data_IF_558619222223
#
_entry.id   IF_558619222223
#
_cell.length_a   1.000
_cell.length_b   1.000
_cell.length_c   1.000
_cell.angle_alpha   90.00
_cell.angle_beta   90.00
_cell.angle_gamma   90.00
#
_symmetry.space_group_name_H-M   'P 1'
#
loop_
_entity.id
_entity.type
_entity.pdbx_description
1 polymer ?
#
# COMPACT_ATOMS: atom_id res chain seq x y z
N UNK A 1 -35.55 -37.32 26.60
CA UNK A 1 -35.53 -37.67 28.26
C UNK A 1 -34.06 -38.12 28.19
N UNK A 2 -33.40 -38.00 29.08
CA UNK A 2 -32.02 -38.26 29.77
C UNK A 2 -30.94 -37.95 28.43
N UNK A 3 -30.10 -37.45 28.69
CA UNK A 3 -29.09 -37.30 29.74
C UNK A 3 -27.95 -38.39 29.65
N UNK A 4 -26.59 -37.52 29.58
CA UNK A 4 -25.58 -36.93 30.37
C UNK A 4 -24.34 -37.86 30.73
N UNK A 5 -23.10 -38.15 30.66
CA UNK A 5 -22.32 -37.93 31.56
C UNK A 5 -21.12 -37.99 30.63
N UNK A 6 -20.06 -36.96 31.07
CA UNK A 6 -19.40 -36.51 32.29
C UNK A 6 -17.83 -37.39 32.78
N UNK A 7 -17.20 -36.59 32.73
CA UNK A 7 -15.72 -36.95 33.50
C UNK A 7 -14.72 -36.88 32.34
N UNK A 8 -13.45 -35.74 32.26
CA UNK A 8 -12.34 -35.49 33.37
C UNK A 8 -11.33 -37.05 33.46
N UNK A 9 -10.01 -35.66 33.18
CA UNK A 9 -9.36 -34.63 33.62
C UNK A 9 -7.51 -34.81 33.97
N UNK A 10 -7.00 -34.14 33.79
CA UNK A 10 -5.51 -33.95 34.18
C UNK A 10 -4.72 -32.67 33.86
N UNK A 11 -4.20 -32.24 35.55
CA UNK A 11 -3.01 -31.10 35.25
C UNK A 11 -1.98 -31.77 36.09
N UNK A 12 -0.94 -31.29 35.50
CA UNK A 12 0.54 -31.30 35.80
C UNK A 12 1.62 -31.13 34.64
N UNK A 13 2.87 -30.66 34.96
CA UNK A 13 3.02 -30.53 35.87
C UNK A 13 4.67 -29.53 35.16
N UNK A 14 5.19 -28.52 36.06
CA UNK A 14 6.59 -27.48 35.70
C UNK A 14 7.49 -28.08 36.41
N UNK A 15 9.29 -28.01 35.45
CA UNK A 15 10.34 -27.37 36.62
C UNK A 15 10.90 -26.64 36.06
N UNK A 16 11.39 -25.83 36.44
CA UNK A 16 12.31 -24.79 36.51
C UNK A 16 13.99 -25.37 36.67
N UNK A 17 14.69 -24.94 35.99
CA UNK A 17 16.02 -25.36 35.69
C UNK A 17 17.10 -24.90 34.74
N UNK A 18 17.77 -24.37 34.20
CA UNK A 18 18.96 -23.77 35.44
C UNK A 18 19.54 -22.96 34.15
N UNK A 19 20.26 -21.79 34.78
CA UNK A 19 21.38 -21.15 34.56
C UNK A 19 22.76 -21.63 33.72
N UNK A 20 23.26 -21.48 32.66
CA UNK A 20 24.57 -21.11 32.36
C UNK A 20 25.46 -20.43 32.17
N UNK A 21 25.94 -19.43 32.90
CA UNK A 21 26.99 -18.04 32.70
C UNK A 21 28.29 -18.66 31.99
N UNK A 22 28.62 -18.05 30.62
CA UNK A 22 29.39 -18.34 30.11
C UNK A 22 29.95 -16.85 30.36
N UNK A 23 31.56 -17.12 30.89
CA UNK A 23 32.65 -15.76 31.09
C UNK A 23 33.62 -16.45 31.00
N UNK A 24 34.31 -15.70 30.36
CA UNK A 24 35.90 -15.78 29.93
C UNK A 24 37.07 -16.79 30.32
N UNK A 25 38.15 -16.05 29.00
CA UNK A 25 39.33 -16.29 28.91
C UNK A 25 40.43 -16.75 27.51
N UNK A 26 41.17 -16.27 27.18
CA UNK A 26 42.16 -15.32 27.26
C UNK A 26 42.81 -14.15 25.89
N UNK A 27 43.11 -13.07 26.22
CA UNK A 27 43.66 -13.02 26.23
C UNK A 27 45.06 -13.70 25.24
N UNK A 28 45.50 -12.84 24.05
CA UNK A 28 47.19 -12.21 23.48
C UNK A 28 47.22 -12.37 22.75
N UNK A 29 48.41 -11.74 21.81
CA UNK A 29 49.58 -10.44 22.07
C UNK A 29 49.02 -9.63 21.15
N UNK A 30 49.21 -8.45 21.14
CA UNK A 30 50.02 -7.33 19.98
C UNK A 30 51.51 -7.90 19.72
N UNK A 31 51.71 -7.89 18.64
CA UNK A 31 52.52 -7.58 17.98
C UNK A 31 53.02 -6.38 17.01
N UNK A 32 53.76 -5.52 17.15
CA UNK A 32 54.45 -4.36 16.60
C UNK A 32 55.66 -4.57 15.75
N UNK A 33 55.49 -3.26 14.96
CA UNK A 33 56.76 -3.13 13.79
C UNK A 33 57.17 -4.29 12.67
N UNK A 34 58.17 -3.44 11.78
CA UNK A 34 58.21 -2.54 11.23
C UNK A 34 58.02 -2.08 9.63
N UNK A 35 58.00 -0.73 9.53
CA UNK A 35 57.97 0.02 8.09
C UNK A 35 59.75 -0.53 7.84
N UNK A 36 59.63 -0.63 6.07
CA UNK A 36 60.67 -0.58 5.33
C UNK A 36 59.99 -0.15 4.26
N UNK A 37 60.94 0.90 2.98
CA UNK A 37 60.61 0.99 1.95
C UNK A 37 60.51 0.94 0.68
N UNK A 38 59.77 1.07 -0.13
CA UNK A 38 59.79 0.75 -1.63
C UNK A 38 59.63 2.15 -2.33
N UNK A 39 60.76 2.21 -3.45
CA UNK A 39 60.92 3.39 -3.98
C UNK A 39 60.43 3.47 -6.13
N UNK A 40 60.30 3.99 -6.22
CA UNK A 40 60.07 4.53 -7.89
C UNK A 40 58.81 4.21 -8.53
N UNK A 41 58.65 4.75 -9.88
CA UNK A 41 58.58 5.87 -9.89
C UNK A 41 57.47 6.80 -10.35
N UNK A 42 57.38 8.18 -10.10
CA UNK A 42 56.25 8.98 -11.18
C UNK A 42 56.80 8.85 -12.42
N UNK A 43 55.31 8.61 -13.41
CA UNK A 43 55.44 9.32 -14.35
C UNK A 43 55.53 10.52 -15.10
N UNK A 44 56.57 10.78 -15.61
CA UNK A 44 56.51 12.36 -16.38
C UNK A 44 54.85 12.51 -17.48
N UNK A 45 54.34 13.37 -17.02
CA UNK A 45 53.35 14.32 -17.78
C UNK A 45 53.79 14.62 -18.65
N UNK A 46 53.32 15.10 -20.19
CA UNK A 46 53.95 15.66 -21.10
C UNK A 46 53.12 16.96 -20.59
N UNK A 47 53.84 18.49 -20.64
CA UNK A 47 52.96 19.16 -21.05
C UNK A 47 52.40 19.69 -22.37
N UNK A 48 51.43 18.72 -22.67
CA UNK A 48 51.20 19.78 -23.65
C UNK A 48 49.67 20.48 -23.87
N UNK A 49 49.59 21.41 -23.99
CA UNK A 49 48.41 22.60 -23.15
C UNK A 49 47.31 22.59 -23.93
N UNK A 50 46.26 23.85 -23.43
CA UNK A 50 44.72 24.36 -23.77
C UNK A 50 43.68 23.53 -23.62
N UNK A 51 43.72 22.76 -22.63
CA UNK A 51 41.51 22.94 -22.56
C UNK A 51 41.69 22.25 -21.33
N UNK A 52 41.08 23.24 -20.49
CA UNK A 52 40.61 22.63 -19.41
C UNK A 52 39.38 21.98 -19.11
N UNK A 53 39.05 20.84 -18.42
CA UNK A 53 37.49 20.35 -19.15
C UNK A 53 36.92 21.30 -17.90
N UNK A 54 35.64 21.90 -18.37
CA UNK A 54 34.81 22.60 -17.37
C UNK A 54 34.51 21.90 -16.54
N UNK A 55 34.58 22.58 -14.93
CA UNK A 55 33.18 22.18 -13.98
C UNK A 55 32.43 21.43 -14.50
N UNK A 56 31.93 19.93 -14.14
CA UNK A 56 30.82 19.12 -13.71
C UNK A 56 29.76 20.45 -14.13
N UNK A 57 28.76 21.01 -15.02
CA UNK A 57 27.47 21.68 -14.43
C UNK A 57 26.74 21.38 -13.46
N UNK A 58 26.14 21.55 -12.56
CA UNK A 58 25.38 21.08 -11.55
C UNK A 58 24.15 21.54 -12.78
N UNK A 59 23.44 19.96 -13.00
CA UNK A 59 21.91 20.28 -13.65
C UNK A 59 21.75 21.06 -12.92
N UNK A 60 20.23 21.65 -12.91
CA UNK A 60 19.46 21.90 -12.01
C UNK A 60 18.20 20.17 -12.11
N UNK A 61 18.46 20.51 -10.56
CA UNK A 61 17.21 19.31 -10.11
C UNK A 61 15.67 19.10 -10.83
N UNK A 62 15.73 18.98 -11.77
CA UNK A 62 14.15 18.59 -12.71
C UNK A 62 13.07 19.28 -11.80
N UNK A 63 11.82 19.77 -12.37
CA UNK A 63 10.96 20.17 -11.61
C UNK A 63 10.20 19.54 -11.18
N UNK A 64 10.12 18.58 -11.57
CA UNK A 64 9.54 16.96 -11.31
C UNK A 64 10.03 16.51 -10.04
N UNK A 65 11.13 16.52 -9.55
CA UNK A 65 11.63 15.80 -8.21
C UNK A 65 11.59 16.94 -7.27
N UNK A 66 11.92 18.06 -7.79
CA UNK A 66 11.22 19.65 -6.75
C UNK A 66 10.17 19.11 -6.00
N UNK A 67 9.09 19.33 -6.78
CA UNK A 67 7.61 18.88 -6.93
C UNK A 67 6.95 18.10 -5.77
N UNK A 68 8.11 16.74 -6.36
CA UNK A 68 7.46 15.20 -5.50
C UNK A 68 8.42 15.95 -4.05
N UNK A 69 9.64 16.46 -3.97
CA UNK A 69 10.12 16.72 -2.21
C UNK A 69 9.36 17.42 -1.92
N UNK A 70 8.70 18.98 -2.77
CA UNK A 70 8.33 19.53 -1.85
C UNK A 70 6.90 19.28 -1.48
N UNK A 71 6.29 18.63 -2.06
CA UNK A 71 4.99 17.64 -2.12
C UNK A 71 4.72 16.42 -0.18
N UNK A 72 5.89 16.11 -0.64
CA UNK A 72 6.60 15.27 0.50
C UNK A 72 7.12 16.16 1.79
N UNK A 73 7.27 16.87 2.03
CA UNK A 73 7.62 17.80 2.67
C UNK A 73 6.00 19.04 3.42
N UNK A 74 5.39 18.98 2.62
CA UNK A 74 4.19 19.05 3.18
C UNK A 74 3.62 18.07 4.05
N UNK A 75 3.25 16.55 2.74
CA UNK A 75 2.62 15.93 3.72
C UNK A 75 3.18 14.84 5.25
N UNK A 76 4.65 15.21 5.79
CA UNK A 76 5.40 14.87 6.17
C UNK A 76 4.53 15.61 7.70
N UNK A 77 3.96 17.09 7.64
CA UNK A 77 4.11 17.74 8.65
C UNK A 77 2.38 17.88 9.14
N UNK A 78 1.44 17.23 8.70
CA UNK A 78 0.22 17.17 8.44
C UNK A 78 -0.38 16.11 7.70
N UNK A 79 -1.04 15.04 8.22
CA UNK A 79 -1.08 13.72 7.62
C UNK A 79 -2.79 14.07 7.05
N UNK A 80 -2.84 13.46 5.93
CA UNK A 80 -4.09 13.85 4.85
C UNK A 80 -5.20 12.62 4.57
N UNK A 81 -6.95 12.64 4.51
CA UNK A 81 -6.67 11.76 4.17
C UNK A 81 -6.97 11.13 2.72
N UNK A 82 -7.08 9.74 2.79
CA UNK A 82 -7.37 9.23 1.06
C UNK A 82 -8.16 8.24 1.39
N UNK A 83 -9.00 8.22 0.20
CA UNK A 83 -10.04 7.00 -0.15
C UNK A 83 -9.06 5.74 -1.17
N UNK A 84 -9.00 4.82 -0.90
CA UNK A 84 -8.68 3.73 -1.71
C UNK A 84 -9.83 2.33 -1.71
N UNK A 85 -10.15 2.26 -3.07
CA UNK A 85 -11.10 1.22 -3.17
C UNK A 85 -10.22 -0.05 -3.70
N UNK A 86 -10.94 -1.25 -3.05
CA UNK A 86 -10.19 -3.08 -3.10
C UNK A 86 -10.86 -3.31 -4.06
N UNK A 87 -10.81 -4.06 -5.15
CA UNK A 87 -11.16 -5.07 -5.71
C UNK A 87 -10.75 -6.36 -5.95
N UNK A 88 -11.08 -7.63 -5.38
CA UNK A 88 -10.83 -9.21 -6.29
C UNK A 88 -11.58 -9.91 -6.49
N UNK A 89 -11.23 -10.65 -7.99
CA UNK A 89 -11.87 -11.36 -8.55
C UNK A 89 -11.40 -12.95 -8.64
N UNK A 90 -10.13 -13.34 -8.56
CA UNK A 90 -9.60 -14.89 -7.78
C UNK A 90 -9.15 -14.97 -7.00
N UNK A 91 -8.73 -16.47 -6.81
CA UNK A 91 -8.19 -17.10 -5.50
C UNK A 91 -9.53 -16.78 -4.78
N UNK A 92 -8.36 -16.84 -3.48
CA UNK A 92 -9.59 -16.21 -1.89
C UNK A 92 -9.44 -14.58 -1.89
N UNK A 93 -10.29 -14.37 -2.55
CA UNK A 93 -10.95 -12.87 -2.82
C UNK A 93 -11.05 -11.97 -1.15
N UNK A 94 -11.35 -12.47 -0.03
CA UNK A 94 -11.84 -11.96 0.76
C UNK A 94 -10.44 -12.23 1.81
N UNK A 95 -9.51 -13.50 2.04
CA UNK A 95 -8.09 -13.17 2.18
C UNK A 95 -7.35 -12.07 1.99
N UNK A 96 -7.57 -12.13 0.10
CA UNK A 96 -6.90 -11.12 -0.35
C UNK A 96 -7.26 -9.62 0.06
N UNK A 97 -8.22 -9.00 0.10
CA UNK A 97 -9.17 -7.81 0.45
C UNK A 97 -8.42 -7.58 1.87
N UNK A 98 -8.48 -8.84 2.62
CA UNK A 98 -8.01 -8.49 4.65
C UNK A 98 -6.82 -7.90 4.24
N UNK A 99 -5.18 -8.90 3.64
CA UNK A 99 -4.60 -8.79 3.69
C UNK A 99 -3.94 -7.60 2.86
N UNK A 100 -4.25 -6.95 2.24
CA UNK A 100 -4.40 -5.68 1.61
C UNK A 100 -4.62 -4.40 2.35
N UNK A 101 -5.62 -4.34 3.44
CA UNK A 101 -6.16 -3.85 4.55
C UNK A 101 -4.72 -4.11 5.67
N UNK A 102 -4.57 -4.88 5.86
CA UNK A 102 -3.59 -5.06 6.83
C UNK A 102 -2.23 -4.71 5.95
N UNK A 103 -1.69 -4.94 4.68
CA UNK A 103 -0.58 -4.16 4.39
C UNK A 103 -0.86 -2.90 4.20
N UNK A 104 -1.81 -1.55 4.20
CA UNK A 104 -1.95 -0.62 4.23
C UNK A 104 -1.52 -0.16 5.39
N UNK A 105 -2.04 -0.85 6.34
CA UNK A 105 -1.72 0.03 7.78
C UNK A 105 -0.20 -1.09 8.67
N UNK A 106 -0.07 -1.55 8.21
CA UNK A 106 1.66 -1.92 8.20
C UNK A 106 2.53 -1.03 7.49
N UNK A 107 2.01 -0.04 6.62
CA UNK A 107 2.85 0.94 5.57
C UNK A 107 3.43 2.33 6.95
N UNK A 108 4.48 2.50 6.80
CA UNK A 108 4.61 3.85 7.93
C UNK A 108 4.03 4.84 6.95
N UNK A 109 3.67 5.62 7.85
CA UNK A 109 3.06 6.78 7.92
C UNK A 109 1.38 6.94 7.35
N UNK A 110 0.76 5.86 6.68
CA UNK A 110 -0.49 5.23 6.45
C UNK A 110 -1.25 4.73 8.06
N UNK A 111 -2.40 5.46 8.19
CA UNK A 111 -3.11 4.59 9.24
C UNK A 111 -4.29 4.30 8.44
N UNK A 112 -5.25 3.14 8.90
CA UNK A 112 -6.69 2.41 8.34
C UNK A 112 -7.48 3.29 9.30
N UNK A 113 -8.37 4.28 9.03
CA UNK A 113 -9.50 4.80 9.79
C UNK A 113 -10.74 3.84 10.14
N UNK A 114 -11.45 3.69 8.90
CA UNK A 114 -12.55 2.85 8.77
C UNK A 114 -12.17 1.66 7.44
N UNK A 115 -12.93 0.79 7.30
CA UNK A 115 -12.50 -0.36 6.18
C UNK A 115 -14.83 -0.38 5.51
N UNK A 116 -15.41 -0.26 4.60
CA UNK A 116 -16.48 -0.93 4.55
C UNK A 116 -17.23 -2.18 4.30
N UNK A 117 -18.31 -2.72 4.37
CA UNK A 117 -18.28 -3.85 4.46
C UNK A 117 -17.95 -4.37 2.92
N UNK A 118 -17.91 -5.85 2.19
CA UNK A 118 -17.54 -6.54 1.49
C UNK A 118 -18.68 -6.23 0.34
N UNK A 119 -18.41 -5.94 -1.05
CA UNK A 119 -19.59 -6.14 -1.90
C UNK A 119 -19.14 -7.04 -2.73
N UNK A 120 -20.21 -7.66 -3.08
CA UNK A 120 -19.80 -8.65 -4.84
C UNK A 120 -20.97 -8.27 -5.60
N UNK A 121 -20.24 -7.95 -6.78
CA UNK A 121 -20.72 -7.48 -8.14
C UNK A 121 -20.13 -8.21 -9.53
N UNK A 122 -21.17 -8.18 -10.77
CA UNK A 122 -20.34 -8.59 -11.46
C UNK A 122 -19.21 -8.08 -11.94
N UNK A 123 -18.33 -8.32 -13.05
CA UNK A 123 -16.99 -7.34 -13.33
C UNK A 123 -18.02 -6.12 -14.44
N UNK A 124 -17.61 -4.91 -14.17
CA UNK A 124 -17.29 -4.17 -14.83
C UNK A 124 -16.86 -3.93 -16.34
N UNK A 125 -17.56 -3.29 -17.11
CA UNK A 125 -16.75 -3.26 -18.86
C UNK A 125 -16.52 -4.27 -19.42
N UNK A 126 -16.65 -5.57 -19.35
CA UNK A 126 -17.21 -6.90 -19.85
C UNK A 126 -18.29 -6.88 -20.17
N UNK A 127 -18.40 -8.14 -20.74
CA UNK A 127 -19.85 -9.21 -20.82
C UNK A 127 -20.12 -10.10 -19.68
N UNK A 128 -21.21 -10.01 -18.99
CA UNK A 128 -21.97 -10.60 -17.42
C UNK A 128 -20.96 -12.21 -17.65
N UNK A 129 -21.10 -12.48 -16.63
CA UNK A 129 -20.34 -13.95 -16.44
C UNK A 129 -19.33 -14.62 -17.39
N UNK A 130 -18.81 -13.33 -18.01
CA UNK A 130 -17.46 -13.66 -18.78
C UNK A 130 -15.76 -14.07 -17.86
N UNK A 131 -16.34 -13.56 -16.29
CA UNK A 131 -15.28 -13.80 -15.47
C UNK A 131 -16.20 -13.67 -14.16
N UNK A 132 -15.30 -14.17 -13.33
CA UNK A 132 -15.70 -14.31 -11.91
C UNK A 132 -16.09 -12.68 -11.34
N UNK A 133 -17.23 -12.73 -10.44
CA UNK A 133 -17.39 -11.82 -9.65
C UNK A 133 -16.53 -11.44 -8.79
N UNK A 134 -16.42 -10.38 -8.40
CA UNK A 134 -15.25 -9.27 -7.39
C UNK A 134 -16.20 -8.97 -6.37
N UNK A 135 -15.06 -9.10 -5.15
CA UNK A 135 -15.52 -8.67 -4.11
C UNK A 135 -14.83 -7.23 -4.02
N UNK A 136 -15.66 -6.38 -3.63
CA UNK A 136 -15.30 -4.87 -3.66
C UNK A 136 -15.43 -4.18 -2.18
N UNK A 137 -14.31 -3.82 -2.04
CA UNK A 137 -14.56 -2.71 -0.66
C UNK A 137 -13.21 -1.47 -0.79
N UNK A 138 -13.75 -0.80 0.20
CA UNK A 138 -13.67 0.88 0.50
C UNK A 138 -12.47 1.44 1.68
N UNK A 139 -11.23 1.37 1.60
CA UNK A 139 -10.54 1.87 3.01
C UNK A 139 -10.63 3.02 2.86
N UNK A 140 -10.73 3.55 4.19
CA UNK A 140 -10.35 5.03 4.56
C UNK A 140 -9.43 5.29 5.10
N UNK A 141 -8.18 6.08 4.89
CA UNK A 141 -7.02 6.20 5.35
C UNK A 141 -6.42 7.60 5.75
N UNK A 142 -5.50 7.59 6.59
CA UNK A 142 -4.77 8.64 6.69
C UNK A 142 -3.29 8.38 6.60
N UNK A 143 -3.18 9.23 5.82
CA UNK A 143 -1.38 9.17 5.23
C UNK A 143 -0.64 10.70 5.32
N UNK A 144 0.59 10.32 5.40
CA UNK A 144 1.93 11.61 5.42
C UNK A 144 2.46 11.02 4.37
N UNK A 145 1.95 10.07 3.59
CA UNK A 145 2.84 9.91 2.33
C UNK A 145 2.36 10.36 1.16
N UNK A 146 2.68 11.38 0.15
CA UNK A 146 2.40 12.00 -0.56
C UNK A 146 1.94 11.24 -1.83
N UNK A 147 0.62 11.41 -2.74
CA UNK A 147 0.18 11.10 -3.49
C UNK A 147 0.55 9.72 -4.46
N UNK A 148 1.74 9.94 -4.84
CA UNK A 148 2.92 9.54 -5.61
C UNK A 148 3.59 8.08 -4.91
N UNK A 149 3.70 8.10 -3.71
CA UNK A 149 3.86 7.51 -2.69
C UNK A 149 3.32 6.23 -2.01
N UNK A 150 1.98 6.70 -2.13
CA UNK A 150 0.73 6.16 -1.95
C UNK A 150 0.03 5.24 -3.12
N UNK A 151 0.63 5.95 -4.47
CA UNK A 151 0.24 4.81 -5.77
C UNK A 151 1.25 4.03 -5.64
N UNK A 152 2.62 3.87 -5.26
CA UNK A 152 3.40 2.91 -5.45
C UNK A 152 3.27 1.78 -4.33
N UNK A 153 2.77 2.57 -3.14
CA UNK A 153 1.98 1.22 -2.16
C UNK A 153 1.41 0.50 -2.60
N UNK A 154 0.09 1.16 -3.51
CA UNK A 154 -1.12 0.14 -4.09
C UNK A 154 -0.06 -0.78 -5.31
N UNK A 155 0.70 -0.24 -5.64
CA UNK A 155 1.28 -1.09 -7.29
C UNK A 155 1.98 -2.43 -6.32
N UNK A 156 2.66 -1.83 -5.23
CA UNK A 156 3.43 -2.71 -4.79
C UNK A 156 2.80 -4.12 -3.74
N UNK A 157 1.57 -3.47 -3.04
CA UNK A 157 0.03 -4.89 -2.69
C UNK A 157 0.10 -5.33 -3.40
N UNK A 158 -0.67 -5.01 -5.21
CA UNK A 158 -0.51 -5.75 -6.04
C UNK A 158 0.05 -6.64 -6.58
N UNK A 159 1.93 -6.53 -6.84
CA UNK A 159 2.67 -7.24 -6.76
C UNK A 159 3.04 -8.40 -5.53
N UNK A 160 2.56 -7.89 -4.55
CA UNK A 160 2.80 -8.80 -3.54
C UNK A 160 1.24 -10.12 -3.89
N UNK A 161 0.10 -9.80 -4.02
CA UNK A 161 -0.63 -10.76 -4.43
C UNK A 161 -0.68 -10.96 -5.80
N UNK A 162 0.32 -11.36 -6.63
CA UNK A 162 0.96 -11.88 -8.04
C UNK A 162 -0.38 -11.04 -9.05
N UNK A 163 -1.10 -9.64 -9.26
CA UNK A 163 -1.60 -9.41 -10.19
C UNK A 163 -0.56 -9.00 -11.40
N UNK A 164 -1.24 -9.85 -12.62
CA UNK A 164 -0.76 -10.00 -13.64
C UNK A 164 -1.65 -9.55 -14.90
N UNK A 165 -0.77 -8.40 -15.47
CA UNK A 165 -1.84 -7.15 -16.11
C UNK A 165 -1.62 -7.79 -17.86
N UNK A 166 -3.14 -9.35 -18.06
CA UNK A 166 -2.54 -9.81 -19.53
C UNK A 166 -3.76 -8.69 -20.35
N UNK A 167 -4.85 -8.61 -19.63
CA UNK A 167 -5.98 -8.10 -20.23
C UNK A 167 -6.39 -6.56 -19.71
N UNK A 168 -7.04 -5.88 -20.59
CA UNK A 168 -7.63 -4.68 -20.42
C UNK A 168 -8.88 -5.08 -19.46
N UNK A 169 -8.98 -4.87 -18.19
CA UNK A 169 -10.07 -5.50 -17.48
C UNK A 169 -10.43 -6.58 -17.15
N UNK A 170 -9.13 -7.29 -17.14
CA UNK A 170 -9.13 -8.61 -17.64
C UNK A 170 -9.80 -8.71 -15.63
N UNK A 171 -9.38 -10.85 -15.24
CA UNK A 171 -9.80 -11.18 -13.75
C UNK A 171 -8.35 -10.40 -13.13
N UNK A 172 -8.06 -10.18 -12.07
CA UNK A 172 -7.09 -9.80 -11.30
C UNK A 172 -7.35 -10.21 -9.69
N UNK A 173 -6.14 -10.41 -9.15
CA UNK A 173 -5.89 -11.25 -7.58
C UNK A 173 -6.13 -9.88 -6.97
N UNK A 174 -5.87 -8.81 -7.19
CA UNK A 174 -6.37 -7.53 -6.47
C UNK A 174 -5.72 -6.50 -7.48
N UNK A 175 -6.77 -5.27 -7.02
CA UNK A 175 -6.91 -4.13 -7.84
C UNK A 175 -6.76 -2.70 -6.51
N UNK A 176 -5.89 -2.05 -6.54
CA UNK A 176 -5.72 -1.19 -5.26
C UNK A 176 -5.43 0.61 -6.08
N UNK A 177 -7.08 0.55 -6.22
CA UNK A 177 -7.13 2.12 -6.66
C UNK A 177 -7.44 3.48 -6.05
N UNK A 178 -6.42 3.98 -5.68
CA UNK A 178 -6.39 5.95 -5.01
C UNK A 178 -7.78 6.32 -5.32
N UNK A 179 -8.82 6.56 -4.90
CA UNK A 179 -10.09 7.29 -5.54
C UNK A 179 -10.31 8.68 -5.41
N UNK A 180 -9.34 9.15 -3.74
CA UNK A 180 -9.19 10.96 -3.40
C UNK A 180 -7.84 10.73 -2.75
N UNK A 181 -7.33 11.79 -2.66
CA UNK A 181 -6.82 12.07 -1.51
C UNK A 181 -6.98 13.74 -1.29
N UNK A 182 -7.64 13.38 -0.07
CA UNK A 182 -8.27 15.50 0.63
C UNK A 182 -9.04 16.44 -0.88
N UNK A 183 -8.20 17.11 -1.37
CA UNK A 183 -8.57 18.16 -1.95
C UNK A 183 -7.32 17.63 -3.09
N UNK A 184 -6.61 17.19 -3.16
CA UNK A 184 -5.82 17.29 -4.63
C UNK A 184 -6.34 16.86 -5.81
N UNK A 185 -6.14 17.82 -6.74
CA UNK A 185 -6.57 17.27 -8.44
C UNK A 185 -5.13 17.41 -8.98
N UNK A 186 -5.15 16.04 -9.92
CA UNK A 186 -4.09 15.66 -10.50
C UNK A 186 -4.26 15.07 -11.99
N UNK A 187 -4.57 15.85 -13.28
CA UNK A 187 -4.65 15.47 -14.63
C UNK A 187 -3.23 14.50 -14.92
N UNK A 188 -2.02 14.24 -14.25
CA UNK A 188 -1.10 13.02 -14.54
C UNK A 188 -1.67 12.04 -15.00
N UNK A 189 -1.15 11.16 -16.16
CA UNK A 189 -1.64 9.91 -16.76
C UNK A 189 -1.08 8.74 -15.60
N UNK A 190 -0.19 9.24 -14.83
CA UNK A 190 -0.12 8.00 -13.56
C UNK A 190 -1.14 7.93 -12.71
N UNK A 191 -1.41 9.23 -12.16
CA UNK A 191 -2.03 9.27 -10.72
C UNK A 191 -3.21 10.43 -11.03
N UNK A 192 -4.46 10.29 -12.01
CA UNK A 192 -5.51 10.84 -11.89
C UNK A 192 -6.34 11.24 -10.82
N UNK A 193 -6.54 12.11 -9.99
CA UNK A 193 -7.38 12.32 -9.30
C UNK A 193 -8.02 13.34 -8.91
N UNK A 194 -10.02 12.96 -8.70
CA UNK A 194 -10.40 12.08 -8.49
C UNK A 194 -9.95 11.10 -9.41
N UNK A 195 -10.11 9.49 -8.63
CA UNK A 195 -10.45 8.69 -9.93
C UNK A 195 -10.92 8.91 -10.73
N UNK A 196 -10.78 8.96 -11.87
CA UNK A 196 -11.94 9.57 -13.09
C UNK A 196 -12.97 9.39 -13.45
N UNK A 197 -13.99 7.94 -13.30
CA UNK A 197 -14.85 7.25 -13.21
C UNK A 197 -15.03 6.62 -11.97
N UNK A 198 -14.94 7.26 -10.85
CA UNK A 198 -15.46 7.01 -9.09
C UNK A 198 -16.84 7.37 -9.25
N UNK A 199 -17.39 8.10 -9.78
CA UNK A 199 -19.20 8.93 -9.85
C UNK A 199 -19.79 8.06 -10.92
N UNK A 200 -19.09 6.64 -11.47
CA UNK A 200 -20.12 6.23 -12.82
C UNK A 200 -20.00 4.31 -12.00
N UNK A 201 -19.28 4.46 -10.70
CA UNK A 201 -18.98 3.41 -10.08
C UNK A 201 -19.54 2.71 -8.81
N UNK A 202 -21.03 2.38 -8.99
CA UNK A 202 -21.39 2.06 -7.81
C UNK A 202 -20.90 1.15 -6.92
N UNK A 203 -20.02 -0.12 -7.11
CA UNK A 203 -19.36 -0.64 -6.26
C UNK A 203 -17.48 -0.35 -5.75
N UNK A 204 -17.91 1.19 -6.47
CA UNK A 204 -16.76 2.40 -5.45
C UNK A 204 -17.96 3.05 -4.22
N UNK A 205 -18.81 3.89 -4.99
CA UNK A 205 -19.54 4.99 -4.41
C UNK A 205 -20.77 4.08 -3.06
N UNK A 206 -20.93 2.69 -3.31
CA UNK A 206 -21.83 1.46 -2.35
C UNK A 206 -21.11 1.44 -1.17
N UNK A 207 -20.06 1.09 -1.71
CA UNK A 207 -19.09 0.58 0.04
C UNK A 207 -18.44 2.01 0.63
N UNK A 208 -18.08 2.56 -0.37
CA UNK A 208 -17.83 4.13 0.39
C UNK A 208 -18.72 4.82 1.29
N UNK A 209 -19.96 5.05 0.36
CA UNK A 209 -21.14 5.61 1.60
C UNK A 209 -21.67 4.56 2.79
N UNK A 210 -21.56 3.64 2.76
CA UNK A 210 -21.68 3.00 4.17
C UNK A 210 -20.21 2.69 4.87
N UNK A 211 -19.36 3.41 4.65
CA UNK A 211 -18.08 3.72 5.33
C UNK A 211 -17.85 4.64 6.35
N UNK A 212 -18.52 5.73 5.01
CA UNK A 212 -18.85 7.45 5.40
C UNK A 212 -19.76 7.98 4.77
N UNK A 213 -21.15 8.14 5.25
CA UNK A 213 -22.33 8.84 4.88
C UNK A 213 -22.09 10.34 4.79
N UNK A 214 -21.11 11.01 5.49
CA UNK A 214 -20.78 12.31 4.73
C UNK A 214 -20.19 12.54 3.71
N UNK A 215 -19.11 11.26 2.98
CA UNK A 215 -18.26 11.59 2.37
C UNK A 215 -19.53 12.11 0.95
N UNK A 216 -17.77 13.36 0.17
CA UNK A 216 -17.95 14.11 -0.73
C UNK A 216 -16.76 13.22 -1.76
N UNK A 217 -17.51 13.33 -2.86
CA UNK A 217 -15.91 12.78 -4.62
C UNK A 217 -15.94 14.25 -4.51
N UNK A 218 -14.52 14.65 -4.76
CA UNK A 218 -14.18 16.02 -5.29
C UNK A 218 -14.63 16.81 -6.19
N UNK A 219 -15.11 17.49 -7.17
CA UNK A 219 -15.89 17.90 -8.39
C UNK A 219 -17.23 17.27 -8.98
N UNK A 220 -17.86 16.36 -8.23
CA UNK A 220 -18.67 15.42 -7.96
C UNK A 220 -20.07 15.91 -6.81
N UNK A 221 -19.72 15.89 -6.11
CA UNK A 221 -20.64 16.49 -4.48
C UNK A 221 -20.64 15.30 -3.54
N UNK A 222 -21.58 15.47 -2.66
CA UNK A 222 -21.79 14.47 -2.09
C UNK A 222 -21.94 13.15 -2.40
N UNK A 223 -21.40 11.97 -1.91
CA UNK A 223 -21.98 10.78 -2.38
C UNK A 223 -22.82 10.19 -2.46
N UNK A 224 -23.55 10.54 -1.62
CA UNK A 224 -25.19 9.98 -1.57
C UNK A 224 -26.14 10.84 -2.46
N UNK A 225 -25.99 11.49 -3.00
CA UNK A 225 -26.75 12.38 -4.63
C UNK A 225 -26.06 11.67 -5.37
N UNK A 226 -24.77 11.26 -5.39
CA UNK A 226 -24.03 10.07 -6.42
C UNK A 226 -24.82 8.70 -6.74
N UNK A 227 -25.30 8.64 -5.83
CA UNK A 227 -26.06 7.07 -5.79
C UNK A 227 -27.16 7.10 -6.05
N UNK A 228 -28.04 8.24 -6.44
CA UNK A 228 -28.65 8.58 -7.13
C UNK A 228 -28.96 8.55 -8.86
N UNK A 229 -27.61 8.79 -9.19
CA UNK A 229 -27.36 8.56 -10.48
C UNK A 229 -27.00 7.22 -10.65
N UNK A 230 -26.57 6.58 -10.15
CA UNK A 230 -25.63 5.19 -10.89
C UNK A 230 -27.14 4.16 -10.80
N UNK A 231 -26.55 3.22 -11.57
CA UNK A 231 -27.07 2.04 -11.16
C UNK A 231 -26.82 0.86 -10.62
N UNK A 232 -27.14 0.69 -9.58
CA UNK A 232 -26.70 -0.38 -8.45
C UNK A 232 -27.07 -1.34 -8.36
N UNK A 233 -28.45 -2.11 -9.62
CA UNK A 233 -28.36 -3.41 -9.63
C UNK A 233 -27.16 -4.11 -9.81
N UNK A 234 -26.74 -5.77 -8.98
CA UNK A 234 -25.93 -6.30 -8.91
C UNK A 234 -25.21 -5.84 -8.08
N UNK A 235 -24.86 -4.70 -7.19
CA UNK A 235 -23.95 -4.77 -6.12
C UNK A 235 -25.00 -4.93 -4.66
N UNK A 236 -24.39 -6.29 -4.59
CA UNK A 236 -24.65 -6.85 -3.63
C UNK A 236 -23.67 -7.26 -2.37
N UNK A 237 -24.09 -7.01 -1.78
CA UNK A 237 -23.63 -6.42 0.11
C UNK A 237 -23.58 -7.94 0.95
N UNK A 238 -21.86 -8.26 1.12
CA UNK A 238 -21.90 -9.85 1.41
C UNK A 238 -22.09 -9.56 3.11
N UNK A 239 -23.16 -10.51 3.62
CA UNK A 239 -23.01 -10.77 5.15
C UNK A 239 -22.44 -11.79 5.43
N UNK A 240 -21.74 -12.51 5.15
CA UNK A 240 -21.25 -13.51 5.59
C UNK A 240 -20.23 -13.73 5.87
N UNK A 241 -19.38 -12.41 5.17
CA UNK A 241 -17.92 -12.24 5.82
C UNK A 241 -17.56 -10.74 5.70
N UNK A 242 -16.69 -10.41 6.26
CA UNK A 242 -16.95 -9.12 7.04
C UNK A 242 -14.85 -8.73 6.95
N UNK A 243 -14.66 -7.86 6.94
CA UNK A 243 -12.89 -7.04 6.79
C UNK A 243 -12.80 -6.82 8.16
N UNK A 244 -11.60 -6.82 8.79
CA UNK A 244 -11.80 -6.29 10.05
C UNK A 244 -10.38 -4.86 9.75
N UNK A 245 -10.50 -4.20 10.85
CA UNK A 245 -9.72 -3.18 11.42
C UNK A 245 -8.41 -3.64 12.22
N UNK A 246 -7.17 -3.52 11.23
CA UNK A 246 -5.71 -3.51 11.69
C UNK A 246 -5.99 -3.33 13.50
N UNK A 247 -5.28 -4.16 14.39
CA UNK A 247 -5.30 -3.65 16.06
C UNK A 247 -3.86 -2.93 16.16
#
# INVERSE_FOLDING_TARGET
MSGAHAGAGGRGDRPQAGRADHRALRRRDRHHHPEAPVSSPNPEYPRNGADSPADPVVQPVPAAVTAAVDAADSTLSNPRTAVIALGSNLGNRLETLQGAVDALEDTPGVRVRAVSPVYETEPWGVEPGSQPSYFNAVVLVRTSLPPSALLERGHAIEEAYLRVRTERWGPRTIDVDIVTYQDVVSDDPELTLPHPRAHERAFVLVPWYDADPAAALPGHGPVADLLGTVEREGVRRRTDVELRLPE
#
